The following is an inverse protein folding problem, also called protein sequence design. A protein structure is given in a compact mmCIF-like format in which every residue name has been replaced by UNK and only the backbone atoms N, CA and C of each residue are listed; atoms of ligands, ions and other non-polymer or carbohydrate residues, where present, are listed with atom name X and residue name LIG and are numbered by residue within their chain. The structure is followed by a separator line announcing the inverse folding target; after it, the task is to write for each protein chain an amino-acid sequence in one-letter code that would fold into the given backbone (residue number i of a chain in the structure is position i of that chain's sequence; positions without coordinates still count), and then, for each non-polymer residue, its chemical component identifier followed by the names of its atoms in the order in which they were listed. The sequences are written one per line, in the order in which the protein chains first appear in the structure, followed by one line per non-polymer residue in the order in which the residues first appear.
data_IF_497943623377
#
_entry.id   IF_497943623377
#
_cell.length_a   1.000
_cell.length_b   1.000
_cell.length_c   1.000
_cell.angle_alpha   90.00
_cell.angle_beta   90.00
_cell.angle_gamma   90.00
#
_symmetry.space_group_name_H-M   'P 1'
#
loop_
_entity.id
_entity.type
_entity.pdbx_description
1 polymer ?
#
# COMPACT_ATOMS: atom_id res chain seq x y z
N UNK A 1 -5.31 -4.77 0.31
CA UNK A 1 -5.78 -5.51 -0.92
C UNK A 1 -7.11 -5.65 -0.96
N UNK A 2 -7.98 -6.07 0.22
CA UNK A 2 -9.08 -6.37 0.02
C UNK A 2 -10.51 -5.20 -0.46
N UNK A 3 -9.88 -4.19 0.12
CA UNK A 3 -10.29 -2.83 -1.13
C UNK A 3 -10.61 -3.01 -2.42
N UNK A 4 -9.21 -3.28 -2.93
CA UNK A 4 -8.78 -3.37 -4.11
C UNK A 4 -10.01 -4.26 -4.79
N UNK A 5 -9.76 -5.62 -4.57
CA UNK A 5 -10.60 -6.92 -5.16
C UNK A 5 -12.25 -6.15 -5.07
N UNK A 6 -12.93 -5.69 -3.99
CA UNK A 6 -13.96 -5.07 -3.94
C UNK A 6 -14.06 -4.37 -4.88
N UNK A 7 -13.36 -2.83 -5.36
CA UNK A 7 -13.23 -1.87 -6.46
C UNK A 7 -13.10 -2.64 -7.62
N UNK A 8 -12.47 -3.46 -7.64
CA UNK A 8 -12.19 -4.46 -8.95
C UNK A 8 -13.42 -5.42 -9.46
N UNK A 9 -14.41 -5.93 -8.23
CA UNK A 9 -14.58 -7.08 -8.85
C UNK A 9 -16.30 -6.98 -8.51
N UNK A 10 -16.93 -6.00 -7.72
CA UNK A 10 -18.03 -5.47 -7.17
C UNK A 10 -18.67 -6.99 -6.37
N UNK A 11 -19.45 -7.38 -6.68
CA UNK A 11 -19.96 -8.66 -5.87
C UNK A 11 -19.58 -10.19 -6.04
N UNK A 12 -18.93 -9.87 -6.99
CA UNK A 12 -17.89 -11.26 -7.36
C UNK A 12 -16.82 -11.01 -7.08
N UNK A 13 -16.25 -10.38 -5.70
CA UNK A 13 -14.89 -10.55 -4.96
C UNK A 13 -14.82 -11.64 -3.87
N UNK A 14 -15.57 -11.97 -3.48
CA UNK A 14 -15.62 -13.22 -2.68
C UNK A 14 -15.44 -14.87 -3.43
N UNK A 15 -16.14 -14.76 -4.61
CA UNK A 15 -15.63 -15.76 -5.69
C UNK A 15 -13.64 -15.73 -6.50
N UNK A 16 -13.63 -14.61 -6.49
CA UNK A 16 -12.64 -14.19 -6.85
C UNK A 16 -11.23 -14.83 -5.17
N UNK A 17 -11.71 -14.13 -4.40
CA UNK A 17 -11.07 -14.94 -3.04
C UNK A 17 -10.83 -16.33 -2.89
N UNK A 18 -11.99 -16.92 -3.38
CA UNK A 18 -12.44 -18.54 -3.23
C UNK A 18 -11.41 -19.03 -4.22
N UNK A 19 -11.58 -18.31 -5.59
CA UNK A 19 -10.68 -18.91 -6.62
C UNK A 19 -8.90 -18.46 -6.16
N UNK A 20 -8.65 -17.78 -5.64
CA UNK A 20 -7.21 -17.45 -5.23
C UNK A 20 -6.63 -18.20 -3.94
N UNK A 21 -7.68 -18.89 -3.58
CA UNK A 21 -7.20 -19.79 -2.08
C UNK A 21 -7.07 -21.25 -2.86
N UNK A 22 -7.94 -21.38 -3.74
CA UNK A 22 -7.60 -22.75 -4.63
C UNK A 22 -6.91 -22.89 -4.91
N UNK A 23 -6.05 -21.57 -5.90
CA UNK A 23 -4.93 -21.70 -6.41
C UNK A 23 -3.75 -21.71 -5.50
N UNK A 24 -4.02 -21.57 -4.36
CA UNK A 24 -2.51 -21.94 -3.45
C UNK A 24 -1.99 -20.62 -2.95
N UNK A 25 -2.90 -19.57 -3.01
CA UNK A 25 -2.22 -18.21 -2.45
C UNK A 25 -2.06 -18.45 -0.43
N UNK A 26 -1.27 -17.76 -0.14
CA UNK A 26 -0.74 -17.99 1.14
C UNK A 26 -1.29 -16.66 1.44
N UNK A 27 -1.86 -16.67 3.05
CA UNK A 27 -1.96 -15.63 4.20
C UNK A 27 -1.13 -15.86 4.81
N UNK A 28 -0.60 -14.81 5.04
CA UNK A 28 0.57 -14.50 6.35
C UNK A 28 0.27 -13.76 7.44
N UNK A 29 0.69 -13.61 8.35
CA UNK A 29 0.45 -12.74 9.67
C UNK A 29 1.00 -11.31 9.57
N UNK A 30 1.53 -11.07 8.29
CA UNK A 30 2.59 -9.55 8.14
C UNK A 30 3.14 -9.30 6.87
N UNK A 31 3.35 -8.13 6.56
CA UNK A 31 4.15 -7.71 5.43
C UNK A 31 5.49 -8.51 5.42
N UNK A 32 6.28 -8.51 6.53
CA UNK A 32 7.67 -8.74 6.28
C UNK A 32 7.65 -10.36 6.34
N UNK A 33 6.35 -11.42 6.87
CA UNK A 33 6.43 -12.24 6.30
C UNK A 33 6.58 -12.97 4.61
N UNK A 34 5.62 -11.76 4.68
CA UNK A 34 4.58 -12.42 2.50
C UNK A 34 6.11 -11.77 1.46
N UNK A 35 6.92 -10.54 2.47
CA UNK A 35 7.58 -10.24 1.28
C UNK A 35 9.38 -10.39 0.83
N UNK A 36 9.54 -10.39 3.09
CA UNK A 36 11.25 -11.13 2.88
C UNK A 36 11.47 -13.03 3.11
N UNK A 37 10.19 -13.04 3.43
CA UNK A 37 10.59 -14.68 3.55
C UNK A 37 9.59 -15.26 2.46
N UNK A 38 8.63 -15.48 1.87
CA UNK A 38 7.85 -16.14 0.98
C UNK A 38 8.20 -15.45 -0.42
N UNK A 39 8.41 -14.38 -0.18
CA UNK A 39 8.14 -13.37 -2.33
C UNK A 39 9.60 -13.98 -2.48
N UNK A 40 9.92 -13.93 -3.81
CA UNK A 40 11.11 -14.47 -4.35
C UNK A 40 12.89 -13.56 -4.77
N UNK A 41 11.73 -12.25 -4.57
CA UNK A 41 13.02 -11.12 -4.60
C UNK A 41 13.00 -10.45 -3.49
N UNK A 42 12.27 -10.65 -2.27
CA UNK A 42 12.29 -10.12 -1.09
C UNK A 42 13.16 -11.00 -0.25
N UNK A 43 13.22 -11.87 -0.57
CA UNK A 43 13.81 -13.11 0.72
C UNK A 43 14.17 -14.65 -0.44
N UNK A 44 14.15 -15.75 0.35
CA UNK A 44 14.58 -17.02 -0.93
C UNK A 44 13.15 -18.00 -0.60
N UNK A 45 11.89 -17.16 -0.67
CA UNK A 45 10.94 -17.93 -0.77
C UNK A 45 10.45 -18.52 -2.66
N UNK A 46 9.78 -18.65 -2.71
CA UNK A 46 9.22 -19.25 -4.10
C UNK A 46 7.92 -18.83 -4.93
N UNK A 47 7.63 -17.79 -3.95
CA UNK A 47 6.43 -16.97 -4.75
C UNK A 47 6.88 -15.96 -5.17
N UNK A 48 6.21 -15.67 -6.63
CA UNK A 48 6.29 -14.86 -7.72
C UNK A 48 5.68 -13.82 -7.55
N UNK A 49 4.54 -13.58 -6.84
CA UNK A 49 3.69 -12.20 -7.03
C UNK A 49 3.87 -12.29 -4.72
N UNK A 50 3.71 -11.20 -4.72
CA UNK A 50 3.33 -10.36 -3.05
C UNK A 50 2.82 -9.30 -3.12
N UNK A 51 1.65 -9.17 -2.31
CA UNK A 51 1.16 -7.94 -1.56
C UNK A 51 2.35 -6.78 -1.33
N UNK A 52 2.26 -5.59 -1.52
CA UNK A 52 3.13 -4.85 -1.17
C UNK A 52 3.22 -3.36 -1.53
N UNK A 53 3.94 -2.28 -1.82
CA UNK A 53 3.61 -0.94 -2.46
C UNK A 53 3.88 -0.77 -3.74
N UNK A 54 3.12 0.20 -4.60
CA UNK A 54 3.68 0.57 -5.98
C UNK A 54 5.09 1.35 -5.90
N UNK A 55 5.72 1.69 -4.32
CA UNK A 55 7.13 1.97 -4.40
C UNK A 55 8.02 0.58 -4.09
N UNK A 56 7.53 -0.16 -3.73
CA UNK A 56 8.56 -1.18 -3.38
C UNK A 56 9.54 -1.31 -4.67
N UNK A 57 9.51 -1.23 -5.86
CA UNK A 57 10.44 -1.85 -6.47
C UNK A 57 11.68 -1.40 -6.53
N UNK A 58 12.23 0.28 -6.24
CA UNK A 58 13.37 0.81 -6.15
C UNK A 58 14.09 0.37 -5.68
N UNK A 59 13.40 -0.36 -3.77
CA UNK A 59 14.30 -0.91 -2.84
C UNK A 59 14.75 -2.41 -3.24
N UNK A 60 14.86 -3.10 -4.29
CA UNK A 60 15.24 -3.90 -5.00
C UNK A 60 15.75 -4.17 -5.86
N UNK A 61 16.44 -2.83 -5.95
CA UNK A 61 17.76 -2.72 -7.14
C UNK A 61 18.89 -3.57 -6.32
N UNK A 62 19.44 -4.66 -6.87
CA UNK A 62 20.55 -5.18 -6.11
C UNK A 62 21.95 -4.45 -6.10
N UNK A 63 22.63 -4.30 -5.20
CA UNK A 63 23.92 -3.52 -4.97
C UNK A 63 24.78 -3.51 -6.52
N UNK A 64 25.30 -1.65 -6.82
CA UNK A 64 25.84 -2.12 -8.29
C UNK A 64 25.04 -2.24 -9.05
N UNK A 65 23.57 -2.22 -8.94
CA UNK A 65 23.01 -2.33 -10.23
C UNK A 65 22.14 -0.68 -10.59
N UNK A 66 21.32 -0.98 -11.47
CA UNK A 66 20.98 0.08 -12.45
C UNK A 66 19.30 0.01 -12.18
N UNK A 67 18.42 -0.90 -11.86
CA UNK A 67 17.71 -1.42 -12.15
C UNK A 67 16.70 -2.50 -11.26
N UNK A 68 15.42 -2.73 -10.64
CA UNK A 68 14.91 -3.30 -9.95
C UNK A 68 14.64 -4.87 -10.60
N UNK A 69 14.67 -5.74 -9.34
CA UNK A 69 14.39 -7.16 -9.94
C UNK A 69 12.72 -7.80 -9.89
N UNK A 70 12.30 -6.05 -9.42
CA UNK A 70 10.54 -6.39 -9.15
C UNK A 70 9.91 -5.56 -10.09
N UNK A 71 8.87 -5.50 -10.32
CA UNK A 71 7.75 -4.51 -11.11
C UNK A 71 6.71 -4.18 -10.07
N UNK A 72 5.63 -3.33 -10.14
CA UNK A 72 4.91 -3.16 -9.49
C UNK A 72 3.39 -3.66 -11.03
N UNK A 73 2.67 -4.34 -10.43
CA UNK A 73 1.43 -4.31 -10.80
C UNK A 73 0.19 -3.29 -11.07
N UNK A 74 0.45 -2.36 -11.35
CA UNK A 74 -0.23 -0.96 -11.18
C UNK A 74 -1.95 -0.51 -11.52
N UNK A 75 -2.08 -1.83 -12.07
CA UNK A 75 -3.61 -1.67 -12.78
C UNK A 75 -4.33 -3.22 -12.06
N UNK A 76 -3.74 -3.16 -10.64
CA UNK A 76 -4.35 -4.08 -9.27
C UNK A 76 -4.21 -3.03 -8.06
N UNK A 77 -3.70 -2.09 -8.49
CA UNK A 77 -3.44 -1.06 -6.82
C UNK A 77 -5.30 -0.26 -6.82
N UNK A 78 -4.90 -0.25 -5.21
CA UNK A 78 -5.76 0.54 -4.43
C UNK A 78 -5.19 1.65 -4.10
N UNK A 79 -5.52 2.83 -3.89
CA UNK A 79 -5.14 4.35 -3.65
C UNK A 79 -5.19 4.92 -2.34
N UNK A 80 -4.34 4.19 -1.25
CA UNK A 80 -4.28 4.89 0.13
C UNK A 80 -3.78 6.12 0.10
N UNK A 81 -4.85 7.22 0.87
CA UNK A 81 -3.72 8.46 1.66
C UNK A 81 -3.82 8.28 3.11
N UNK A 82 -2.82 8.67 3.66
CA UNK A 82 -2.55 9.04 4.71
C UNK A 82 -3.36 10.07 5.46
N UNK A 83 -3.94 10.25 6.53
CA UNK A 83 -4.33 11.98 7.29
C UNK A 83 -3.74 12.42 8.48
N UNK A 84 -2.88 13.48 8.78
CA UNK A 84 -2.98 13.84 10.03
C UNK A 84 -3.89 14.99 10.79
N UNK A 85 -4.53 14.91 11.42
CA UNK A 85 -5.17 15.72 12.25
C UNK A 85 -5.11 15.54 13.96
N UNK A 86 -5.86 17.11 14.33
CA UNK A 86 -5.62 17.49 15.35
C UNK A 86 -6.98 17.43 16.27
N UNK A 87 -6.57 16.68 17.26
CA UNK A 87 -7.79 15.56 17.66
C UNK A 87 -8.28 16.69 18.70
N UNK A 88 -9.78 16.51 18.69
CA UNK A 88 -10.69 17.52 19.68
C UNK A 88 -10.04 16.89 21.29
N UNK A 89 -10.09 18.42 22.13
CA UNK A 89 -9.87 18.21 23.02
C UNK A 89 -8.32 18.26 23.45
N UNK A 90 -7.24 18.47 22.39
CA UNK A 90 -5.89 18.43 22.55
C UNK A 90 -5.46 19.68 23.73
N UNK A 91 -4.82 19.27 24.18
CA UNK A 91 -4.02 19.93 25.41
C UNK A 91 -2.99 21.47 24.31
N UNK A 92 -2.75 20.93 23.26
CA UNK A 92 -2.27 22.17 22.58
C UNK A 92 -2.07 21.90 21.21
N UNK A 93 -3.61 22.66 21.11
CA UNK A 93 -3.93 22.67 19.59
C UNK A 93 -3.49 23.38 18.39
N UNK A 94 -2.73 24.60 19.18
CA UNK A 94 -2.07 25.35 18.13
C UNK A 94 -0.61 24.69 17.71
N UNK A 95 0.07 23.97 18.95
CA UNK A 95 1.19 22.80 18.58
C UNK A 95 1.37 22.20 17.70
N UNK A 96 -0.15 21.44 17.89
CA UNK A 96 -0.51 20.32 17.00
C UNK A 96 -0.95 20.77 15.34
N UNK A 97 -1.50 22.03 15.55
CA UNK A 97 -1.71 22.46 14.26
C UNK A 97 -0.37 22.81 13.16
N UNK A 98 0.29 24.04 14.03
CA UNK A 98 1.95 23.91 13.86
C UNK A 98 2.86 22.20 12.79
N UNK A 99 2.60 21.35 14.08
CA UNK A 99 3.25 19.72 13.37
C UNK A 99 2.49 19.41 12.41
N UNK A 100 1.09 19.87 12.52
CA UNK A 100 0.43 18.65 11.03
C UNK A 100 1.20 20.25 9.89
N UNK A 101 0.96 21.36 9.61
CA UNK A 101 1.21 22.56 8.79
C UNK A 101 2.98 21.83 8.19
N UNK A 102 3.96 22.16 9.29
CA UNK A 102 5.38 21.19 9.06
C UNK A 102 5.77 20.09 8.45
N UNK A 103 4.78 19.25 8.71
CA UNK A 103 4.68 17.50 7.51
C UNK A 103 4.69 17.93 6.50
N UNK A 104 3.75 19.05 6.04
CA UNK A 104 3.40 19.47 4.81
C UNK A 104 4.22 20.21 4.38
N UNK A 105 5.35 20.77 4.78
CA UNK A 105 6.63 21.77 4.33
C UNK A 105 7.57 20.85 3.27
N UNK A 106 8.09 21.06 2.48
CA UNK A 106 8.99 20.34 1.59
C UNK A 106 9.81 19.83 1.56
N UNK A 107 10.45 20.15 2.62
CA UNK A 107 11.96 19.07 3.01
C UNK A 107 10.87 17.96 4.03
N UNK A 108 9.83 17.99 4.89
CA UNK A 108 9.47 16.73 5.36
C UNK A 108 9.12 15.80 4.24
N UNK A 109 7.93 16.66 3.32
CA UNK A 109 7.40 15.58 1.98
C UNK A 109 9.04 14.84 1.07
N UNK A 110 9.65 15.37 0.77
CA UNK A 110 11.29 15.36 0.67
C UNK A 110 11.74 13.83 1.21
N UNK A 111 11.63 13.84 2.07
CA UNK A 111 12.49 12.72 3.35
C UNK A 111 11.17 11.57 3.22
N UNK A 112 9.51 12.04 2.91
CA UNK A 112 9.09 10.78 2.76
C UNK A 112 9.29 9.50 2.37
N UNK A 113 9.79 9.26 0.88
CA UNK A 113 10.24 8.38 0.10
C UNK A 113 10.71 7.59 1.06
N UNK A 114 12.19 8.18 1.41
CA UNK A 114 13.14 7.05 1.74
C UNK A 114 12.71 6.69 3.72
N UNK A 115 11.90 7.13 4.14
CA UNK A 115 11.56 7.49 6.08
C UNK A 115 11.04 6.37 6.02
N UNK A 116 9.52 6.69 4.51
CA UNK A 116 8.55 6.11 5.00
C UNK A 116 7.80 5.28 4.12
N UNK A 117 8.65 5.24 2.79
CA UNK A 117 8.46 4.23 1.83
C UNK A 117 6.92 4.89 1.25
N UNK A 118 6.67 5.90 1.02
CA UNK A 118 5.61 6.29 0.40
C UNK A 118 5.77 7.35 -0.84
N UNK A 119 4.51 7.80 -1.14
CA UNK A 119 4.81 9.04 -2.28
C UNK A 119 4.51 10.30 -0.95
N UNK A 120 5.25 11.61 -1.49
CA UNK A 120 4.54 12.67 -0.73
C UNK A 120 3.29 13.18 -1.12
N UNK A 121 2.64 13.73 -0.53
CA UNK A 121 1.57 14.52 -0.99
C UNK A 121 1.61 15.67 -2.03
N UNK A 122 2.76 16.53 -2.04
CA UNK A 122 3.11 17.79 -2.13
C UNK A 122 3.39 17.58 -3.67
N UNK A 123 2.89 18.15 -4.47
CA UNK A 123 3.60 17.96 -5.82
C UNK A 123 5.14 19.00 -6.55
N UNK A 124 5.28 19.71 -5.30
CA UNK A 124 6.49 20.34 -5.43
C UNK A 124 7.99 19.43 -4.92
N UNK A 125 7.49 18.26 -4.09
CA UNK A 125 8.60 17.48 -3.63
C UNK A 125 9.39 16.59 -4.80
N UNK A 126 10.41 16.99 -4.49
CA UNK A 126 11.27 16.11 -5.44
C UNK A 126 11.52 15.00 -4.81
N UNK A 127 11.42 13.80 -6.09
CA UNK A 127 11.75 12.46 -5.89
C UNK A 127 12.95 11.82 -5.82
N UNK A 128 13.54 11.09 -4.98
CA UNK A 128 14.86 10.26 -4.80
C UNK A 128 15.01 10.12 -6.64
N UNK A 129 16.04 10.05 -7.05
CA UNK A 129 16.25 9.66 -8.58
C UNK A 129 15.86 8.07 -8.68
N UNK A 130 16.32 7.00 -8.30
CA UNK A 130 15.68 5.83 -8.65
C UNK A 130 13.90 5.94 -7.88
N UNK A 131 13.18 6.41 -7.04
CA UNK A 131 11.93 6.83 -6.82
C UNK A 131 11.39 6.96 -8.15
N UNK A 132 11.81 8.50 -9.30
CA UNK A 132 11.47 8.82 -9.93
C UNK A 132 11.51 8.38 -11.20
N UNK A 133 12.56 7.45 -11.47
CA UNK A 133 12.48 6.18 -12.36
C UNK A 133 11.43 5.31 -12.37
N UNK A 134 11.28 4.66 -10.91
CA UNK A 134 10.99 2.94 -10.77
C UNK A 134 9.93 3.00 -10.02
N UNK A 135 9.43 3.94 -9.12
CA UNK A 135 8.34 4.05 -8.34
C UNK A 135 7.65 4.85 -9.06
N UNK A 136 6.04 3.98 -9.17
CA UNK A 136 5.21 4.30 -10.52
C UNK A 136 3.60 4.75 -9.50
N UNK A 137 3.01 6.22 -9.78
CA UNK A 137 1.96 6.12 -8.97
C UNK A 137 0.65 5.40 -10.20
N UNK A 138 -0.07 4.65 -9.74
CA UNK A 138 -1.22 4.22 -10.26
C UNK A 138 -2.14 4.94 -10.50
N UNK A 139 -2.00 5.16 -12.50
CA UNK A 139 -3.05 6.69 -12.64
C UNK A 139 -4.66 5.94 -12.71
N UNK A 140 -4.61 5.09 -12.88
CA UNK A 140 -6.14 4.00 -12.16
C UNK A 140 -6.52 3.43 -10.99
N UNK A 141 -6.12 3.83 -10.45
CA UNK A 141 -6.34 2.76 -9.02
C UNK A 141 -7.66 2.66 -9.12
N UNK A 142 -7.88 1.24 -8.36
CA UNK A 142 -9.84 1.03 -8.26
C UNK A 142 -9.85 2.06 -6.97
N UNK A 143 -11.19 2.20 -6.61
CA UNK A 143 -11.97 3.00 -5.72
C UNK A 143 -13.19 2.47 -4.94
N UNK A 144 -13.43 2.59 -3.79
CA UNK A 144 -14.81 2.21 -3.24
C UNK A 144 -14.96 3.16 -2.77
N UNK A 145 -16.14 3.52 -2.66
CA UNK A 145 -17.14 5.36 -2.00
C UNK A 145 -16.78 5.02 -0.71
N UNK A 146 -16.07 6.01 0.13
CA UNK A 146 -15.67 6.07 2.02
C UNK A 146 -16.85 5.69 2.81
N UNK A 147 -18.32 6.02 2.02
CA UNK A 147 -19.38 5.84 2.81
C UNK A 147 -20.25 4.43 2.44
N UNK A 148 -19.40 3.35 1.53
CA UNK A 148 -19.81 2.22 1.37
C UNK A 148 -18.60 1.48 2.05
N UNK A 149 -17.87 2.07 2.60
CA UNK A 149 -16.46 1.19 3.24
C UNK A 149 -17.15 1.63 4.74
N UNK A 150 -17.20 2.63 4.99
CA UNK A 150 -18.02 2.62 6.38
C UNK A 150 -19.35 1.81 6.86
N UNK A 151 -20.07 1.73 5.92
CA UNK A 151 -21.14 0.93 5.89
C UNK A 151 -20.84 -0.33 5.83
N UNK A 152 -20.08 -1.26 4.94
CA UNK A 152 -19.52 -2.51 5.10
C UNK A 152 -18.54 -2.95 5.78
N UNK A 153 -17.45 -2.26 6.09
CA UNK A 153 -16.18 -2.80 6.54
C UNK A 153 -16.10 -3.58 7.16
N UNK A 154 -17.20 -3.67 8.25
CA UNK A 154 -17.29 -4.80 9.05
C UNK A 154 -17.61 -6.12 8.80
N UNK A 155 -18.59 -6.10 7.84
CA UNK A 155 -19.28 -7.42 6.78
C UNK A 155 -18.01 -7.96 6.10
N UNK A 156 -17.32 -7.02 5.67
CA UNK A 156 -16.64 -7.83 4.42
C UNK A 156 -15.16 -8.11 5.18
N UNK A 157 -14.76 -7.87 6.46
CA UNK A 157 -13.79 -8.42 7.03
C UNK A 157 -14.10 -9.60 7.57
N UNK A 158 -15.63 -9.63 7.99
CA UNK A 158 -15.93 -10.92 8.27
C UNK A 158 -16.30 -11.88 7.62
N UNK A 159 -16.02 -11.61 6.54
CA UNK A 159 -16.55 -12.29 4.95
C UNK A 159 -15.07 -13.07 4.62
N UNK A 160 -14.51 -12.28 4.48
CA UNK A 160 -13.23 -11.98 4.19
C UNK A 160 -12.48 -13.34 5.31
N UNK A 161 -12.26 -12.59 6.67
CA UNK A 161 -12.41 -14.28 7.43
C UNK A 161 -12.44 -15.38 7.20
N UNK A 162 -13.21 -15.47 7.04
CA UNK A 162 -14.23 -17.04 7.12
C UNK A 162 -13.81 -17.26 5.55
N UNK A 163 -13.09 -16.84 5.07
CA UNK A 163 -12.80 -17.24 3.31
C UNK A 163 -11.18 -17.66 3.41
N UNK A 164 -10.46 -17.26 4.44
CA UNK A 164 -9.21 -16.71 4.61
C UNK A 164 -8.54 -18.15 5.40
N UNK A 165 -9.49 -18.19 6.21
CA UNK A 165 -9.36 -19.65 7.33
C UNK A 165 -9.71 -20.68 7.03
N UNK A 166 -10.43 -21.16 5.49
CA UNK A 166 -10.39 -22.49 5.06
C UNK A 166 -8.84 -22.73 4.21
#
# INVERSE_FOLDING_TARGET
FLLATIGAKGDGWKDYWKALMGNGAKITSGWTDAYEVDFTAGGKGSRPIVLSYASSPPFTIPKGGSAPTTAALLDTCFRQIEYAGVLAGAKNPDGAKALVSYLLTKPVQESIPDGMYMFPVSSDAALPALWAQWAKVASKPFTVAPEQIDANRDAWLRDWTDLAAR
#
